data_IF_635604496868
#
_entry.id   IF_635604496868
#
_cell.length_a   1.000
_cell.length_b   1.000
_cell.length_c   1.000
_cell.angle_alpha   90.00
_cell.angle_beta   90.00
_cell.angle_gamma   90.00
#
_symmetry.space_group_name_H-M   'P 1'
#
loop_
_entity.id
_entity.type
_entity.pdbx_description
1 polymer ?
#
# COMPACT_ATOMS: atom_id res chain seq x y z
N UNK A 1 -31.25 33.30 62.20
CA UNK A 1 -31.45 32.76 61.02
C UNK A 1 -30.18 32.68 60.05
N UNK A 2 -29.70 31.22 60.05
CA UNK A 2 -28.32 31.57 59.32
C UNK A 2 -28.89 30.55 58.16
N UNK A 3 -29.05 31.29 56.94
CA UNK A 3 -28.91 30.37 55.76
C UNK A 3 -27.83 29.63 55.04
N UNK A 4 -28.09 27.94 55.11
CA UNK A 4 -27.06 27.20 54.36
C UNK A 4 -27.57 27.65 52.90
N UNK A 5 -26.16 27.85 52.16
CA UNK A 5 -25.97 27.53 50.99
C UNK A 5 -25.64 26.14 50.57
N UNK A 6 -26.27 25.36 50.27
CA UNK A 6 -26.15 24.25 49.27
C UNK A 6 -25.59 23.95 48.08
N UNK A 7 -23.88 24.18 48.05
CA UNK A 7 -23.60 24.04 46.62
C UNK A 7 -23.82 22.49 45.72
N UNK A 8 -24.17 22.73 44.92
CA UNK A 8 -24.47 21.86 44.12
C UNK A 8 -23.15 21.60 43.22
N UNK A 9 -22.20 20.60 43.38
CA UNK A 9 -21.04 20.37 42.51
C UNK A 9 -21.28 19.15 41.54
N UNK A 10 -21.48 19.48 40.09
CA UNK A 10 -22.06 19.22 39.43
C UNK A 10 -20.69 18.15 38.40
N UNK A 11 -20.56 17.03 39.17
CA UNK A 11 -19.29 16.16 38.40
C UNK A 11 -19.71 15.83 36.75
N UNK A 12 -19.54 16.51 35.82
CA UNK A 12 -19.05 16.51 34.52
C UNK A 12 -18.40 15.13 34.17
N UNK A 13 -18.79 13.84 34.48
CA UNK A 13 -17.82 13.02 33.68
C UNK A 13 -17.35 13.38 32.29
N UNK A 14 -16.11 13.37 32.31
CA UNK A 14 -15.86 13.40 30.98
C UNK A 14 -15.34 11.91 30.45
N UNK A 15 -16.00 11.22 29.43
CA UNK A 15 -16.24 9.70 28.70
C UNK A 15 -15.17 10.20 27.90
N UNK A 16 -13.88 9.67 27.86
CA UNK A 16 -13.22 9.68 26.45
C UNK A 16 -13.75 9.15 25.54
N UNK A 17 -14.12 9.86 24.53
CA UNK A 17 -14.84 9.49 23.02
C UNK A 17 -13.42 8.71 22.15
N UNK A 18 -13.21 7.45 22.35
CA UNK A 18 -12.23 6.67 21.45
C UNK A 18 -12.50 6.64 19.98
N UNK A 19 -11.97 7.19 19.29
CA UNK A 19 -12.09 7.12 17.77
C UNK A 19 -11.45 6.26 17.71
N UNK A 20 -12.26 4.99 17.06
CA UNK A 20 -11.89 4.16 16.73
C UNK A 20 -11.72 4.15 15.03
N UNK A 21 -11.01 3.93 14.62
CA UNK A 21 -10.40 3.60 12.99
C UNK A 21 -11.94 2.91 12.55
N UNK A 22 -12.58 3.46 11.72
CA UNK A 22 -13.57 2.62 11.23
C UNK A 22 -12.84 2.58 9.76
N UNK A 23 -12.41 1.25 9.92
CA UNK A 23 -12.06 0.25 8.72
C UNK A 23 -13.14 0.25 7.93
N UNK A 24 -13.03 0.30 6.13
CA UNK A 24 -14.15 0.07 5.16
C UNK A 24 -14.97 -1.19 6.07
N UNK A 25 -16.16 -1.78 5.64
CA UNK A 25 -17.30 -2.38 5.24
C UNK A 25 -16.82 -3.74 5.14
N UNK A 26 -15.37 -3.90 4.08
CA UNK A 26 -15.14 -4.94 3.18
C UNK A 26 -13.60 -4.89 3.56
N UNK A 27 -12.63 -6.09 2.73
CA UNK A 27 -11.74 -6.53 2.95
C UNK A 27 -10.62 -6.93 1.80
N UNK A 28 -9.56 -6.69 1.68
CA UNK A 28 -8.80 -7.38 1.17
C UNK A 28 -7.64 -8.68 1.30
N UNK A 29 -8.48 -9.48 0.80
CA UNK A 29 -8.26 -10.91 1.61
C UNK A 29 -6.59 -10.96 1.02
N UNK A 30 -6.44 -11.02 -0.11
CA UNK A 30 -5.01 -11.09 -0.54
C UNK A 30 -4.57 -9.78 -1.37
N UNK A 31 -3.47 -9.04 -1.04
CA UNK A 31 -2.59 -8.30 -1.87
C UNK A 31 -1.47 -8.76 -2.34
N UNK A 32 -0.94 -8.78 -4.00
CA UNK A 32 -0.18 -10.00 -4.33
C UNK A 32 0.94 -8.69 -5.05
N UNK A 33 2.26 -8.31 -4.79
CA UNK A 33 3.20 -7.37 -5.69
C UNK A 33 4.02 -8.10 -6.15
N UNK A 34 4.38 -8.70 -8.28
CA UNK A 34 5.43 -8.46 -9.20
C UNK A 34 6.20 -6.95 -9.22
N UNK A 35 7.43 -6.93 -8.88
CA UNK A 35 8.25 -6.20 -8.97
C UNK A 35 9.33 -6.78 -10.12
N UNK A 36 9.52 -5.87 -11.23
CA UNK A 36 10.61 -6.30 -11.52
C UNK A 36 11.47 -4.57 -12.21
N UNK A 37 12.96 -4.62 -11.75
CA UNK A 37 13.79 -3.81 -11.30
C UNK A 37 14.39 -3.53 -13.00
N UNK A 38 14.36 -3.20 -13.89
CA UNK A 38 14.58 -3.05 -15.07
C UNK A 38 16.56 -2.37 -15.19
N UNK A 39 16.89 -2.82 -16.22
CA UNK A 39 18.77 -2.47 -15.88
C UNK A 39 18.79 -0.90 -16.45
N UNK A 40 18.24 0.11 -16.90
CA UNK A 40 17.79 1.00 -16.94
C UNK A 40 17.23 2.24 -15.40
N UNK A 41 16.85 1.48 -14.49
CA UNK A 41 16.49 1.66 -12.96
C UNK A 41 15.39 2.06 -13.01
N UNK A 42 14.30 1.57 -14.12
CA UNK A 42 12.77 1.78 -13.90
C UNK A 42 12.27 1.13 -13.05
N UNK A 43 11.24 0.95 -12.97
CA UNK A 43 10.72 -0.60 -12.51
C UNK A 43 8.79 -0.69 -13.13
N UNK A 44 8.98 -2.28 -13.30
CA UNK A 44 7.53 -2.63 -13.95
C UNK A 44 7.15 -3.17 -12.79
N UNK A 45 5.90 -2.46 -11.97
CA UNK A 45 5.06 -3.03 -10.68
C UNK A 45 3.58 -4.08 -11.57
N UNK A 46 3.45 -5.32 -11.00
CA UNK A 46 1.96 -5.90 -11.44
C UNK A 46 1.30 -6.30 -9.97
N UNK A 47 0.17 -5.43 -10.11
CA UNK A 47 -0.46 -6.10 -8.73
C UNK A 47 -1.58 -6.96 -8.59
N UNK A 48 -2.01 -7.60 -7.82
CA UNK A 48 -3.11 -8.91 -7.86
C UNK A 48 -3.76 -8.44 -6.68
N UNK A 49 -5.27 -8.16 -6.43
CA UNK A 49 -5.47 -7.59 -5.19
C UNK A 49 -7.27 -8.44 -5.60
N UNK A 50 -6.92 -9.32 -4.03
CA UNK A 50 -8.17 -9.96 -3.84
C UNK A 50 -9.23 -9.30 -2.86
N UNK A 51 -10.39 -8.82 -3.48
CA UNK A 51 -10.84 -7.82 -3.11
C UNK A 51 -12.29 -8.71 -2.37
N UNK A 52 -12.58 -8.78 -1.30
CA UNK A 52 -13.98 -9.47 -0.46
C UNK A 52 -15.43 -7.98 -0.18
N UNK A 53 -15.97 -7.87 -1.39
CA UNK A 53 -17.38 -6.67 -0.62
C UNK A 53 -18.14 -7.57 0.48
N UNK A 54 -17.98 -9.13 0.53
CA UNK A 54 -19.29 -10.29 1.10
C UNK A 54 -20.52 -9.31 0.29
N UNK A 55 -21.70 -9.41 1.29
CA UNK A 55 -23.52 -8.68 0.80
C UNK A 55 -23.11 -7.34 0.13
N UNK A 56 -22.17 -6.90 0.51
CA UNK A 56 -21.60 -5.06 0.32
C UNK A 56 -22.14 -4.68 -1.40
N UNK A 57 -22.58 -4.01 -1.41
CA UNK A 57 -23.11 -3.32 -2.98
C UNK A 57 -21.61 -1.74 -3.07
N UNK A 58 -20.87 -2.51 -3.85
CA UNK A 58 -19.84 -1.42 -4.24
C UNK A 58 -19.62 -0.49 -5.60
N UNK A 59 -19.11 0.22 -5.70
CA UNK A 59 -18.73 0.46 -7.36
C UNK A 59 -17.28 0.16 -7.75
N UNK A 60 -16.57 0.00 -7.11
CA UNK A 60 -14.96 -1.03 -7.08
C UNK A 60 -14.22 -0.46 -6.04
N UNK A 61 -12.90 -0.38 -6.21
CA UNK A 61 -12.23 0.33 -5.22
C UNK A 61 -11.33 1.22 -6.00
N UNK A 62 -10.48 1.82 -4.74
CA UNK A 62 -9.75 2.85 -4.92
C UNK A 62 -8.26 2.55 -4.78
N UNK A 63 -7.26 2.65 -5.52
CA UNK A 63 -5.84 2.12 -5.52
C UNK A 63 -4.97 3.34 -5.63
N UNK A 64 -3.98 3.78 -3.79
CA UNK A 64 -3.22 4.98 -3.99
C UNK A 64 -2.03 4.36 -4.01
N UNK A 65 -1.65 4.99 -5.06
CA UNK A 65 0.46 4.78 -5.33
C UNK A 65 1.07 6.06 -4.70
N UNK A 66 1.61 5.18 -3.82
CA UNK A 66 2.56 6.86 -3.12
C UNK A 66 3.38 7.28 -4.52
N UNK A 67 3.44 8.70 -4.63
CA UNK A 67 4.46 9.60 -5.66
C UNK A 67 5.61 10.43 -5.28
N UNK A 68 5.34 10.73 -3.93
CA UNK A 68 5.80 12.16 -3.44
C UNK A 68 6.32 11.16 -2.10
N UNK A 69 8.07 11.33 -2.01
CA UNK A 69 8.52 10.50 -1.05
C UNK A 69 9.56 11.73 0.00
N UNK A 70 9.50 11.89 0.85
CA UNK A 70 10.58 12.67 2.20
C UNK A 70 11.23 11.72 2.09
N UNK A 71 12.61 12.70 1.47
CA UNK A 71 13.95 12.03 1.81
C UNK A 71 14.56 12.56 3.15
N UNK A 72 15.54 11.25 3.65
CA UNK A 72 16.00 11.81 4.45
C UNK A 72 17.10 13.42 5.21
N UNK A 73 16.69 13.91 4.04
CA UNK A 73 17.31 15.25 4.40
C UNK A 73 16.22 16.21 4.55
N UNK A 74 14.58 16.06 4.01
CA UNK A 74 13.76 16.54 4.35
C UNK A 74 13.07 17.32 3.32
N UNK A 75 13.63 16.79 2.10
CA UNK A 75 13.29 16.89 0.47
C UNK A 75 12.54 16.49 0.47
N UNK A 76 11.34 16.64 -0.48
CA UNK A 76 10.16 15.61 -1.18
C UNK A 76 11.03 15.03 -3.02
N UNK A 77 11.06 14.12 -2.47
CA UNK A 77 11.44 13.50 -4.39
C UNK A 77 10.14 13.05 -4.53
N UNK A 78 9.88 13.33 -5.95
CA UNK A 78 8.58 12.78 -6.50
C UNK A 78 8.92 11.92 -7.80
N UNK A 79 8.43 10.62 -7.73
CA UNK A 79 8.78 9.54 -8.81
C UNK A 79 7.40 9.67 -9.77
N UNK A 80 8.18 9.47 -11.51
CA UNK A 80 7.45 9.61 -12.45
C UNK A 80 6.22 7.91 -12.89
N UNK A 81 4.96 8.05 -12.76
CA UNK A 81 3.92 6.50 -12.61
C UNK A 81 3.19 6.85 -14.05
N UNK A 82 3.72 6.25 -14.64
CA UNK A 82 2.50 5.32 -15.73
C UNK A 82 1.93 4.47 -15.89
N UNK A 83 0.28 4.59 -15.84
CA UNK A 83 -0.34 3.00 -15.50
C UNK A 83 -0.13 2.70 -16.81
N UNK A 84 -0.22 0.63 -16.97
CA UNK A 84 -0.26 0.53 -18.21
C UNK A 84 -1.54 -0.38 -18.62
N UNK A 85 -2.98 -0.83 -17.65
CA UNK A 85 -3.45 -1.68 -17.46
C UNK A 85 -4.11 -2.03 -16.22
N UNK A 86 -5.32 -2.35 -16.11
CA UNK A 86 -6.87 -2.32 -15.18
C UNK A 86 -7.41 -3.62 -16.02
N UNK A 87 -7.46 -4.63 -15.01
CA UNK A 87 -8.14 -5.54 -15.01
C UNK A 87 -9.30 -5.78 -13.82
N UNK A 88 -10.58 -6.39 -14.26
CA UNK A 88 -11.42 -6.55 -12.91
C UNK A 88 -11.75 -8.62 -13.75
N UNK A 89 -11.48 -9.50 -13.07
CA UNK A 89 -11.96 -10.31 -13.55
C UNK A 89 -11.50 -11.51 -14.44
N UNK A 90 -10.43 -11.10 -15.42
CA UNK A 90 -10.12 -11.11 -16.20
C UNK A 90 -10.27 -10.75 -17.27
N UNK A 91 -11.20 -9.24 -16.86
CA UNK A 91 -11.50 -8.38 -18.36
C UNK A 91 -11.46 -6.82 -17.87
N UNK A 92 -11.14 -6.18 -18.77
CA UNK A 92 -10.53 -4.65 -18.74
C UNK A 92 -11.61 -3.93 -18.09
N UNK A 93 -11.58 -3.09 -16.90
CA UNK A 93 -12.53 -2.48 -15.52
C UNK A 93 -12.53 -1.08 -16.32
N UNK A 94 -13.37 -0.47 -15.92
CA UNK A 94 -13.58 1.37 -16.41
C UNK A 94 -12.72 1.57 -15.08
N UNK A 95 -12.20 2.58 -15.33
CA UNK A 95 -11.52 3.54 -14.73
C UNK A 95 -11.27 5.13 -14.66
N UNK A 96 -10.94 6.06 -13.31
CA UNK A 96 -10.32 7.05 -13.55
C UNK A 96 -9.24 7.55 -12.67
N UNK A 97 -8.22 8.38 -13.08
CA UNK A 97 -7.37 8.94 -12.48
C UNK A 97 -7.42 9.75 -11.52
N UNK A 98 -6.61 10.29 -10.75
CA UNK A 98 -6.79 11.48 -9.89
C UNK A 98 -5.64 11.82 -9.14
N UNK A 99 -4.95 13.11 -8.68
CA UNK A 99 -3.75 13.02 -7.53
C UNK A 99 -4.52 13.74 -5.97
N UNK A 100 -4.07 12.41 -4.88
CA UNK A 100 -4.62 13.44 -3.75
C UNK A 100 -3.73 13.32 -2.87
N UNK A 101 -3.03 14.16 -2.19
CA UNK A 101 -2.03 14.50 -1.25
C UNK A 101 -0.15 13.87 -2.01
N UNK A 102 -0.44 13.24 -1.68
CA UNK A 102 1.31 12.13 -1.71
C UNK A 102 1.23 11.37 -2.80
N UNK A 103 -0.47 11.00 -3.32
CA UNK A 103 -0.83 9.82 -3.99
C UNK A 103 -0.92 9.86 -5.27
N UNK A 104 -1.03 9.11 -6.63
CA UNK A 104 -2.17 9.05 -7.50
C UNK A 104 -2.97 8.38 -7.29
N UNK A 105 -4.15 8.36 -7.18
CA UNK A 105 -5.27 7.64 -7.33
C UNK A 105 -6.27 7.38 -8.42
N UNK A 106 -6.58 5.94 -8.49
CA UNK A 106 -7.08 5.08 -9.56
C UNK A 106 -8.58 4.51 -8.57
N UNK A 107 -9.16 5.26 -9.57
CA UNK A 107 -10.88 4.50 -8.95
C UNK A 107 -11.14 3.11 -10.12
N UNK A 108 -10.86 1.96 -9.30
CA UNK A 108 -10.91 0.89 -10.51
C UNK A 108 -12.99 0.53 -10.11
N UNK A 109 -13.80 0.48 -11.36
CA UNK A 109 -15.07 0.35 -11.50
C UNK A 109 -15.89 1.06 -12.24
N UNK A 110 -17.49 0.95 -12.66
CA UNK A 110 -17.89 1.72 -12.77
C UNK A 110 -19.08 2.24 -12.04
N UNK A 111 -18.95 3.80 -11.73
CA UNK A 111 -19.71 4.48 -10.97
C UNK A 111 -21.11 4.13 -11.21
N UNK A 112 -21.97 4.00 -12.60
CA UNK A 112 -23.10 3.29 -12.67
C UNK A 112 -23.55 1.79 -12.18
N UNK A 113 -22.61 0.99 -11.84
CA UNK A 113 -22.57 -0.40 -11.67
C UNK A 113 -22.62 -0.68 -10.13
N UNK A 114 -23.09 -1.90 -9.41
CA UNK A 114 -22.49 -2.06 -8.10
C UNK A 114 -22.14 -3.48 -8.24
N UNK A 115 -21.24 -3.93 -7.41
CA UNK A 115 -20.68 -5.56 -7.69
C UNK A 115 -20.94 -5.45 -5.91
N UNK A 116 -20.86 -6.90 -5.35
CA UNK A 116 -21.01 -7.32 -4.49
C UNK A 116 -20.02 -9.05 -4.73
N UNK A 117 -19.49 -9.64 -3.06
CA UNK A 117 -18.79 -10.68 -3.15
C UNK A 117 -17.15 -10.46 -3.96
N UNK A 118 -16.76 -11.67 -4.34
CA UNK A 118 -14.97 -11.68 -4.32
C UNK A 118 -14.69 -11.00 -5.80
N UNK A 119 -13.94 -10.00 -5.67
CA UNK A 119 -13.51 -9.87 -6.78
C UNK A 119 -11.80 -9.68 -7.18
N UNK A 120 -11.48 -10.09 -8.42
CA UNK A 120 -9.84 -10.05 -8.27
C UNK A 120 -9.84 -8.65 -9.14
N UNK A 121 -8.66 -7.51 -8.58
CA UNK A 121 -7.87 -6.75 -9.61
C UNK A 121 -7.03 -6.61 -9.87
N UNK A 122 -6.64 -6.61 -10.99
CA UNK A 122 -4.74 -6.44 -11.98
C UNK A 122 -4.49 -5.46 -11.95
N UNK A 123 -3.63 -4.88 -11.46
CA UNK A 123 -2.96 -3.47 -12.06
C UNK A 123 -1.64 -3.31 -12.48
N UNK A 124 -1.90 -2.58 -13.55
CA UNK A 124 -0.22 -2.95 -13.95
C UNK A 124 0.28 -1.46 -14.57
N UNK A 125 1.28 -1.26 -13.51
CA UNK A 125 2.15 0.58 -14.29
C UNK A 125 3.39 0.38 -13.85
N UNK A 126 4.49 1.61 -14.23
CA UNK A 126 5.91 1.42 -14.54
C UNK A 126 5.99 2.67 -13.65
N UNK A 127 7.57 2.82 -13.13
CA UNK A 127 8.05 4.00 -12.13
C UNK A 127 9.30 4.24 -12.42
N UNK A 128 9.43 5.64 -13.02
CA UNK A 128 10.75 5.92 -13.26
C UNK A 128 11.04 6.62 -11.54
N UNK A 129 12.87 6.85 -11.05
CA UNK A 129 13.10 6.93 -10.26
C UNK A 129 12.47 6.79 -8.84
N UNK A 130 12.33 5.29 -9.05
CA UNK A 130 12.04 4.55 -7.50
C UNK A 130 13.36 4.32 -7.28
N UNK A 131 14.13 4.16 -7.70
CA UNK A 131 15.34 3.99 -6.97
C UNK A 131 16.37 4.89 -6.46
N UNK A 132 16.93 4.63 -4.89
CA UNK A 132 17.93 5.63 -4.92
C UNK A 132 19.49 4.84 -4.90
N UNK A 133 20.24 5.82 -5.51
CA UNK A 133 21.56 5.45 -5.37
C UNK A 133 22.75 5.65 -4.76
N UNK A 134 23.51 4.78 -4.32
CA UNK A 134 24.77 5.02 -3.24
C UNK A 134 25.85 5.18 -4.07
N UNK A 135 26.99 4.71 -3.27
CA UNK A 135 28.55 4.54 -3.65
C UNK A 135 28.40 2.73 -4.00
N UNK A 136 27.95 2.13 -2.99
CA UNK A 136 28.35 0.87 -3.06
C UNK A 136 27.52 -0.03 -3.37
N UNK A 137 25.96 0.71 -3.28
CA UNK A 137 24.77 0.05 -3.62
C UNK A 137 23.65 0.82 -4.21
N UNK A 138 22.68 -0.12 -4.86
CA UNK A 138 21.14 0.77 -5.45
C UNK A 138 20.07 0.09 -4.20
N UNK A 139 19.16 1.18 -3.71
CA UNK A 139 18.36 0.59 -2.81
C UNK A 139 16.78 1.02 -3.90
N UNK A 140 16.05 -0.47 -3.36
CA UNK A 140 14.69 -0.01 -3.30
C UNK A 140 13.74 0.09 -2.29
N UNK A 141 13.26 1.25 -1.73
CA UNK A 141 12.43 1.00 -0.89
C UNK A 141 10.78 1.21 -1.84
N UNK A 142 10.01 0.25 -1.03
CA UNK A 142 8.55 0.37 -1.67
C UNK A 142 7.83 -0.24 -0.92
N UNK A 143 6.57 0.70 -0.70
CA UNK A 143 5.46 0.46 0.21
C UNK A 143 4.52 -0.47 -0.45
N UNK A 144 4.25 -1.41 -0.97
CA UNK A 144 3.59 -2.82 -1.45
C UNK A 144 2.08 -2.08 -1.32
N UNK A 145 1.57 -2.17 -0.13
CA UNK A 145 0.65 -2.14 0.18
C UNK A 145 -0.35 -0.38 -0.28
N UNK A 146 1.07 0.30 -0.22
CA UNK A 146 0.27 2.00 0.61
C UNK A 146 0.02 1.94 1.33
N UNK A 147 -0.27 3.31 2.24
CA UNK A 147 -0.61 3.60 3.64
C UNK A 147 -2.31 4.33 3.90
N UNK A 148 -3.00 4.49 2.29
CA UNK A 148 -4.11 4.77 2.40
C UNK A 148 -5.16 4.21 1.98
N UNK A 149 -5.11 2.73 2.48
CA UNK A 149 -6.06 1.54 1.77
C UNK A 149 -7.36 1.91 2.69
N UNK A 150 -8.46 2.26 1.88
CA UNK A 150 -9.94 1.58 2.82
C UNK A 150 -10.20 0.97 3.34
N UNK A 151 -9.69 -0.63 2.92
CA UNK A 151 -10.18 -1.65 3.20
C UNK A 151 -8.58 -2.17 4.40
N UNK A 152 -9.10 -2.96 4.79
CA UNK A 152 -7.72 -4.24 5.76
C UNK A 152 -7.70 -5.12 4.50
N UNK A 153 -6.14 -5.06 4.74
CA UNK A 153 -5.50 -6.38 4.10
C UNK A 153 -4.92 -7.35 4.96
N UNK A 154 -5.02 -8.24 4.63
CA UNK A 154 -5.61 -9.58 5.61
C UNK A 154 -4.23 -10.60 5.26
N UNK A 155 -3.54 -10.53 3.86
CA UNK A 155 -2.39 -11.11 3.52
C UNK A 155 -1.79 -10.42 2.41
N UNK A 156 -0.38 -10.12 2.52
CA UNK A 156 0.16 -9.45 1.61
C UNK A 156 1.54 -10.13 1.24
N UNK A 157 1.84 -10.52 -0.25
CA UNK A 157 3.41 -10.89 -0.71
C UNK A 157 3.54 -9.70 -1.89
N UNK A 158 4.95 -9.99 -2.12
CA UNK A 158 5.48 -9.23 -2.96
C UNK A 158 6.74 -10.86 -3.78
N UNK A 159 6.85 -10.51 -4.83
CA UNK A 159 8.05 -10.84 -5.46
C UNK A 159 9.27 -9.74 -5.99
N UNK A 160 10.08 -9.44 -5.60
CA UNK A 160 11.28 -9.01 -6.39
C UNK A 160 12.04 -9.56 -7.29
N UNK A 161 12.53 -8.90 -8.42
CA UNK A 161 13.00 -9.34 -9.68
C UNK A 161 14.36 -8.57 -9.78
N UNK A 162 15.69 -8.39 -9.77
CA UNK A 162 16.37 -7.68 -9.55
C UNK A 162 16.99 -7.59 -10.79
N UNK A 163 17.63 -6.60 -11.72
CA UNK A 163 18.26 -6.44 -12.77
C UNK A 163 19.25 -7.28 -13.33
N UNK A 164 19.05 -8.39 -14.53
CA UNK A 164 20.54 -9.30 -14.75
C UNK A 164 21.18 -10.55 -13.86
N UNK A 165 22.29 -10.35 -13.61
CA UNK A 165 22.28 -11.40 -12.55
C UNK A 165 22.53 -10.82 -11.07
N UNK A 166 22.18 -9.62 -10.88
CA UNK A 166 22.67 -8.51 -9.61
C UNK A 166 22.06 -9.62 -8.17
N UNK A 167 22.30 -9.27 -6.87
CA UNK A 167 22.06 -10.46 -5.93
C UNK A 167 21.86 -9.27 -5.19
N UNK A 168 21.06 -9.29 -3.87
CA UNK A 168 20.26 -8.20 -2.64
C UNK A 168 21.74 -8.77 -1.99
N UNK A 169 22.44 -7.80 -1.96
CA UNK A 169 23.01 -7.74 -0.01
C UNK A 169 22.67 -7.22 0.82
N UNK A 170 21.28 -6.78 1.12
CA UNK A 170 20.37 -6.42 2.29
C UNK A 170 19.12 -6.43 1.61
N UNK A 171 17.98 -7.37 1.97
CA UNK A 171 17.07 -6.99 2.02
C UNK A 171 15.97 -6.98 3.21
N UNK A 172 14.95 -6.43 3.47
CA UNK A 172 14.14 -5.87 4.81
C UNK A 172 13.09 -6.04 4.45
N UNK A 173 11.83 -6.61 5.31
CA UNK A 173 10.64 -5.97 5.13
C UNK A 173 9.72 -5.87 6.15
N UNK A 174 8.86 -5.11 6.11
CA UNK A 174 7.93 -4.75 7.19
C UNK A 174 6.26 -4.91 7.10
N UNK A 175 5.94 -5.64 8.21
CA UNK A 175 4.39 -5.69 8.24
C UNK A 175 3.49 -4.74 9.58
N UNK A 176 2.34 -4.88 8.87
CA UNK A 176 1.73 -3.66 10.09
C UNK A 176 1.11 -2.48 9.13
N UNK A 177 0.48 -1.86 10.27
CA UNK A 177 0.26 -0.25 9.67
C UNK A 177 1.23 0.94 9.89
N UNK A 178 0.63 1.83 9.41
CA UNK A 178 2.49 3.07 9.21
C UNK A 178 3.06 3.10 10.80
N UNK A 179 4.63 2.86 10.07
CA UNK A 179 5.51 2.90 11.63
C UNK A 179 5.40 2.04 12.28
N UNK A 180 4.54 0.40 12.13
CA UNK A 180 4.64 -0.88 11.93
C UNK A 180 6.12 -1.12 12.38
N UNK A 181 7.06 -2.30 12.75
CA UNK A 181 8.17 -2.78 12.72
C UNK A 181 7.99 -3.99 13.00
N UNK A 182 7.87 -4.87 12.52
CA UNK A 182 7.41 -6.26 12.76
C UNK A 182 7.98 -7.03 11.51
N UNK A 183 8.55 -7.69 11.48
CA UNK A 183 9.32 -8.20 10.07
C UNK A 183 9.14 -9.27 9.91
N UNK A 184 8.88 -9.00 8.50
CA UNK A 184 7.81 -9.85 7.82
C UNK A 184 8.93 -11.28 7.14
N UNK A 185 8.37 -12.32 6.56
CA UNK A 185 9.00 -13.56 5.94
C UNK A 185 9.68 -12.89 4.65
N UNK A 186 10.60 -13.89 4.96
CA UNK A 186 11.48 -13.19 3.41
C UNK A 186 12.29 -15.07 2.72
N UNK A 187 12.60 -14.37 2.17
CA UNK A 187 13.34 -15.70 1.05
C UNK A 187 13.82 -15.09 -0.26
N UNK A 188 15.12 -15.57 -1.08
CA UNK A 188 16.04 -15.17 -2.11
C UNK A 188 16.61 -16.31 -2.66
N UNK A 189 16.15 -16.37 -4.12
CA UNK A 189 16.64 -17.36 -4.42
C UNK A 189 17.62 -16.40 -6.41
N UNK A 190 18.60 -16.64 -6.36
CA UNK A 190 19.22 -15.93 -7.23
C UNK A 190 18.83 -14.35 -7.30
N UNK A 191 18.28 -13.82 -8.53
CA UNK A 191 17.98 -12.80 -8.40
C UNK A 191 16.96 -12.20 -8.03
N UNK A 192 15.86 -13.61 -7.35
CA UNK A 192 14.54 -12.95 -6.90
C UNK A 192 14.50 -13.39 -5.63
N UNK A 193 13.83 -12.11 -4.74
CA UNK A 193 13.29 -11.96 -3.49
C UNK A 193 11.58 -12.11 -3.66
N UNK A 194 11.54 -12.77 -2.47
CA UNK A 194 10.04 -13.06 -2.27
C UNK A 194 9.68 -12.62 -1.22
N UNK A 195 8.54 -11.96 -0.80
CA UNK A 195 8.20 -11.12 0.72
C UNK A 195 7.44 -12.07 1.01
N UNK A 196 6.61 -12.09 2.35
CA UNK A 196 5.38 -12.69 2.49
C UNK A 196 4.78 -11.76 4.49
N UNK A 197 3.70 -11.51 4.55
CA UNK A 197 3.07 -10.89 5.60
C UNK A 197 1.38 -11.05 5.87
N UNK A 198 1.32 -11.11 7.20
CA UNK A 198 -0.60 -11.50 6.85
C UNK A 198 -1.27 -9.94 7.52
N UNK A 199 -0.42 -9.08 6.89
CA UNK A 199 -1.13 -7.51 6.90
C UNK A 199 -0.15 -7.23 5.86
N UNK A 200 -0.55 -5.53 6.23
CA UNK A 200 0.21 -4.60 4.99
C UNK A 200 1.39 -4.40 5.13
N UNK A 201 2.39 -4.40 3.96
CA UNK A 201 3.82 -4.56 3.79
C UNK A 201 4.20 -3.54 2.96
N UNK A 202 5.43 -3.28 3.82
CA UNK A 202 6.56 -2.47 3.25
C UNK A 202 7.84 -3.32 3.06
N UNK A 203 8.66 -3.03 1.96
CA UNK A 203 9.85 -3.75 1.49
C UNK A 203 10.87 -2.93 1.38
N UNK A 204 12.38 -3.23 1.84
CA UNK A 204 13.71 -2.15 1.53
C UNK A 204 14.04 -3.22 1.26
N UNK A 205 15.26 -3.21 -0.31
CA UNK A 205 16.36 -4.00 -0.93
C UNK A 205 17.34 -3.14 -1.43
N UNK A 206 18.31 -3.42 -1.02
CA UNK A 206 19.89 -3.05 -1.20
C UNK A 206 20.48 -4.06 -2.22
N UNK A 207 20.65 -3.87 -3.54
CA UNK A 207 21.22 -4.46 -4.40
C UNK A 207 22.55 -4.17 -4.92
N UNK A 208 23.91 -5.27 -5.47
CA UNK A 208 25.08 -4.67 -6.39
C UNK A 208 24.37 -4.73 -7.27
N UNK A 209 25.10 -3.61 -8.42
CA UNK A 209 25.03 -3.53 -10.02
C UNK A 209 26.12 -4.22 -10.45
#
# INVERSE_FOLDING_TARGET
MKSLFLALFACILFVPIQAQAQFADWEMNHFHSEITINEDGSILVQEIILADFGIREKHGIFRFVPVVYETLTGDRQRIELEFIEFEMDNAPVPYSTYRSGANEVVQLGDPNKTISGEHVYEVSYTIDRALLYFDEHDELYWNVTGNDSEARVLASSAVVHLPGEAEAVQASCYSGGLGATEACGFAQEGNTLVFTAEDEMTIAVGFEK
#
